data_IF_217840906720
#
_entry.id   IF_217840906720
#
_cell.length_a   1.000
_cell.length_b   1.000
_cell.length_c   1.000
_cell.angle_alpha   90.00
_cell.angle_beta   90.00
_cell.angle_gamma   90.00
#
_symmetry.space_group_name_H-M   'P 1'
#
loop_
_entity.id
_entity.type
_entity.pdbx_description
1 polymer ?
#
# COMPACT_ATOMS: atom_id res chain seq x y z
N UNK A 1 42.83 -65.38 -27.32
CA UNK A 1 42.34 -65.45 -28.61
C UNK A 1 41.34 -64.10 -29.06
N UNK A 2 41.66 -63.70 -29.90
CA UNK A 2 41.05 -62.31 -30.47
C UNK A 2 39.48 -62.59 -30.23
N UNK A 3 38.46 -61.73 -29.86
CA UNK A 3 38.11 -60.40 -30.76
C UNK A 3 38.04 -58.82 -29.68
N UNK A 4 38.21 -57.96 -30.25
CA UNK A 4 37.69 -56.30 -29.27
C UNK A 4 36.59 -56.06 -30.07
N UNK A 5 35.92 -54.80 -29.56
CA UNK A 5 35.41 -53.92 -30.31
C UNK A 5 34.72 -52.68 -29.41
N UNK A 6 35.37 -51.31 -30.11
CA UNK A 6 35.63 -50.05 -29.96
C UNK A 6 34.29 -49.25 -30.12
N UNK A 7 34.60 -48.17 -29.91
CA UNK A 7 33.25 -46.88 -29.91
C UNK A 7 32.01 -46.52 -28.88
N UNK A 8 32.25 -45.69 -29.29
CA UNK A 8 32.10 -44.13 -29.45
C UNK A 8 31.05 -43.60 -29.12
N UNK A 9 31.32 -41.66 -28.24
CA UNK A 9 30.41 -41.09 -28.25
C UNK A 9 29.17 -40.54 -28.84
N UNK A 10 28.40 -40.28 -28.13
CA UNK A 10 27.11 -38.90 -28.61
C UNK A 10 25.31 -39.29 -28.38
N UNK A 11 25.21 -38.35 -27.45
CA UNK A 11 23.79 -38.00 -27.41
C UNK A 11 23.41 -36.98 -28.26
N UNK A 12 22.52 -37.55 -29.48
CA UNK A 12 22.07 -36.19 -30.01
C UNK A 12 21.15 -35.76 -29.24
N UNK A 13 21.72 -34.31 -29.60
CA UNK A 13 20.67 -32.75 -29.29
C UNK A 13 19.66 -32.90 -29.91
N UNK A 14 18.71 -33.28 -29.70
CA UNK A 14 17.36 -33.12 -30.16
C UNK A 14 17.18 -31.54 -30.19
N UNK A 15 17.10 -30.66 -31.26
CA UNK A 15 17.21 -29.46 -31.62
C UNK A 15 15.37 -29.17 -31.55
N UNK A 16 14.96 -28.17 -30.45
CA UNK A 16 14.17 -27.41 -29.91
C UNK A 16 14.13 -26.54 -31.53
N UNK A 17 12.19 -26.57 -31.72
CA UNK A 17 12.77 -25.67 -33.03
C UNK A 17 12.89 -24.39 -32.06
N UNK A 18 13.46 -23.24 -32.88
CA UNK A 18 13.88 -21.61 -32.77
C UNK A 18 13.33 -21.19 -33.54
N UNK A 19 11.53 -20.67 -33.47
CA UNK A 19 10.80 -19.66 -34.01
C UNK A 19 9.57 -19.66 -32.90
N UNK A 20 9.77 -18.93 -31.91
CA UNK A 20 8.75 -18.25 -31.49
C UNK A 20 8.99 -16.65 -31.62
N UNK A 21 8.28 -15.64 -32.08
CA UNK A 21 8.54 -14.67 -31.84
C UNK A 21 8.49 -14.16 -30.77
N UNK A 22 9.66 -13.49 -29.98
CA UNK A 22 9.85 -13.28 -28.70
C UNK A 22 8.91 -12.23 -28.47
N UNK A 23 8.05 -12.29 -27.30
CA UNK A 23 7.31 -11.30 -26.76
C UNK A 23 8.22 -11.04 -25.93
N UNK A 24 8.80 -9.66 -26.13
CA UNK A 24 9.75 -9.15 -25.23
C UNK A 24 8.30 -8.39 -24.66
N UNK A 25 8.29 -8.92 -22.76
CA UNK A 25 7.49 -8.36 -22.21
C UNK A 25 7.63 -6.51 -21.46
N UNK A 26 7.63 -5.74 -22.43
CA UNK A 26 8.15 -3.97 -22.25
C UNK A 26 6.76 -4.28 -20.95
N UNK A 27 7.36 -4.79 -19.73
CA UNK A 27 6.74 -4.17 -18.03
C UNK A 27 5.78 -2.79 -19.21
N UNK A 28 5.19 -2.39 -19.05
CA UNK A 28 4.14 -1.76 -19.29
C UNK A 28 4.15 -0.90 -17.55
N UNK A 29 4.62 0.47 -17.82
CA UNK A 29 4.88 1.29 -16.38
C UNK A 29 3.60 1.22 -15.45
N UNK A 30 4.24 0.74 -14.42
CA UNK A 30 3.45 0.53 -13.34
C UNK A 30 2.26 2.39 -12.91
N UNK A 31 1.36 2.23 -13.54
CA UNK A 31 0.38 3.21 -12.68
C UNK A 31 1.05 3.83 -11.59
N UNK A 32 1.97 5.09 -11.66
CA UNK A 32 1.97 6.02 -10.41
C UNK A 32 0.93 6.02 -9.46
N UNK A 33 0.19 4.74 -9.03
CA UNK A 33 -0.40 5.32 -7.45
C UNK A 33 0.32 5.14 -6.41
N UNK A 34 1.25 5.71 -5.61
CA UNK A 34 1.89 6.04 -4.83
C UNK A 34 0.93 6.63 -3.59
N UNK A 35 -0.07 6.06 -3.42
CA UNK A 35 -0.99 6.96 -1.87
C UNK A 35 -0.32 7.83 -1.45
N UNK A 36 -0.57 8.79 -0.92
CA UNK A 36 -0.18 9.77 0.32
C UNK A 36 -1.01 10.16 0.64
N UNK A 37 -0.68 10.25 2.19
CA UNK A 37 -1.41 11.06 2.98
C UNK A 37 -1.82 12.64 2.75
N UNK A 38 -3.06 12.92 3.26
CA UNK A 38 -3.81 13.94 2.87
C UNK A 38 -4.42 14.70 4.11
N UNK A 39 -5.13 15.82 3.98
CA UNK A 39 -5.78 16.70 4.77
C UNK A 39 -7.31 16.08 4.61
N UNK A 40 -7.62 15.03 5.53
CA UNK A 40 -9.21 14.76 5.30
C UNK A 40 -10.56 16.00 5.83
N UNK A 41 -11.27 15.44 4.96
CA UNK A 41 -12.25 16.69 5.11
C UNK A 41 -13.57 15.38 5.45
N UNK A 42 -14.60 16.01 6.38
CA UNK A 42 -15.77 15.03 6.49
C UNK A 42 -16.40 15.00 5.55
N UNK A 43 -16.91 15.89 4.57
CA UNK A 43 -17.51 15.23 2.76
C UNK A 43 -16.29 14.44 2.01
N UNK A 44 -14.92 14.63 2.11
CA UNK A 44 -14.27 13.28 1.92
C UNK A 44 -14.52 11.85 1.96
N UNK A 45 -14.53 11.97 3.56
CA UNK A 45 -14.91 10.55 4.19
C UNK A 45 -16.01 10.04 3.82
N UNK A 46 -17.60 11.01 3.67
CA UNK A 46 -18.34 10.81 3.33
C UNK A 46 -18.38 10.12 2.07
N UNK A 47 -18.29 10.97 1.07
CA UNK A 47 -17.88 9.82 -0.25
C UNK A 47 -17.33 8.87 -0.31
N UNK A 48 -16.16 8.55 0.43
CA UNK A 48 -15.20 7.31 0.40
C UNK A 48 -15.94 6.47 1.09
N UNK A 49 -16.77 6.29 2.09
CA UNK A 49 -18.07 5.70 2.69
C UNK A 49 -18.74 5.10 2.07
N UNK A 50 -19.37 6.00 1.01
CA UNK A 50 -20.73 5.65 0.36
C UNK A 50 -19.88 5.03 -1.32
N UNK A 51 -18.97 5.48 -1.17
CA UNK A 51 -18.21 4.93 -2.71
C UNK A 51 -17.80 2.84 -2.36
N UNK A 52 -17.19 2.87 -1.21
CA UNK A 52 -16.91 1.43 -0.67
C UNK A 52 -17.66 0.32 -1.11
N UNK A 53 -19.20 0.14 -1.25
CA UNK A 53 -19.78 -1.27 -1.31
C UNK A 53 -19.56 -1.41 -2.81
N UNK A 54 -19.59 -0.37 -3.67
CA UNK A 54 -19.26 -0.34 -5.27
C UNK A 54 -18.19 -0.62 -5.49
N UNK A 55 -17.33 -0.48 -4.84
CA UNK A 55 -15.76 -0.55 -5.25
C UNK A 55 -15.76 -2.13 -4.92
N UNK A 56 -16.20 -2.66 -3.60
CA UNK A 56 -15.87 -3.60 -3.53
C UNK A 56 -16.33 -4.79 -4.09
N UNK A 57 -17.27 -4.60 -4.49
CA UNK A 57 -18.08 -5.45 -5.54
C UNK A 57 -17.79 -5.51 -7.14
N UNK A 58 -17.19 -4.03 -7.70
CA UNK A 58 -16.47 -4.35 -8.96
C UNK A 58 -15.39 -4.79 -8.86
N UNK A 59 -14.17 -5.19 -7.52
CA UNK A 59 -12.89 -5.66 -6.97
C UNK A 59 -13.33 -6.77 -7.51
N UNK A 60 -14.39 -7.33 -6.93
CA UNK A 60 -14.73 -9.13 -6.98
C UNK A 60 -15.28 -9.63 -8.26
N UNK A 61 -15.52 -8.43 -8.69
CA UNK A 61 -16.58 -8.53 -10.45
C UNK A 61 -15.07 -8.77 -11.48
N UNK A 62 -13.78 -8.27 -11.23
CA UNK A 62 -12.91 -8.26 -11.88
C UNK A 62 -11.51 -9.23 -11.58
N UNK A 63 -11.96 -9.59 -10.33
CA UNK A 63 -11.39 -10.59 -9.78
C UNK A 63 -11.93 -12.27 -10.57
N UNK A 64 -13.51 -12.39 -10.46
CA UNK A 64 -14.26 -13.53 -11.69
C UNK A 64 -13.75 -13.39 -12.55
N UNK A 65 -13.42 -12.34 -13.66
CA UNK A 65 -13.23 -12.23 -14.84
C UNK A 65 -12.43 -12.30 -15.04
N UNK A 66 -11.05 -12.58 -14.30
CA UNK A 66 -9.66 -12.12 -14.78
C UNK A 66 -9.08 -13.81 -13.97
N UNK A 67 -10.25 -14.48 -13.56
CA UNK A 67 -10.09 -15.59 -12.78
C UNK A 67 -9.01 -15.58 -11.43
N UNK A 68 -9.13 -14.64 -11.25
CA UNK A 68 -8.22 -14.36 -9.46
C UNK A 68 -9.23 -14.93 -8.27
N UNK A 69 -8.43 -15.96 -7.76
CA UNK A 69 -9.32 -16.81 -6.66
C UNK A 69 -9.31 -15.94 -5.38
N UNK A 70 -8.13 -15.40 -5.22
CA UNK A 70 -7.79 -14.68 -3.59
C UNK A 70 -7.70 -13.47 -4.01
N UNK A 71 -8.82 -12.40 -3.26
CA UNK A 71 -7.98 -10.91 -3.41
C UNK A 71 -8.02 -10.62 -1.97
N UNK A 72 -6.43 -10.88 -1.65
CA UNK A 72 -6.01 -10.62 -0.48
C UNK A 72 -5.68 -9.37 -0.16
N UNK A 73 -5.73 -8.35 -1.30
CA UNK A 73 -5.20 -6.65 -1.40
C UNK A 73 -6.91 -6.09 -0.97
N UNK A 74 -7.70 -6.60 -1.23
CA UNK A 74 -9.49 -6.39 -0.80
C UNK A 74 -9.64 -5.73 0.60
N UNK A 75 -9.01 -6.92 1.50
CA UNK A 75 -8.34 -6.91 3.01
C UNK A 75 -7.97 -6.12 3.95
N UNK A 76 -6.50 -5.83 2.94
CA UNK A 76 -5.56 -5.67 3.85
C UNK A 76 -5.56 -3.54 3.96
N UNK A 77 -4.93 -3.27 2.65
CA UNK A 77 -5.41 -2.08 2.46
C UNK A 77 -6.16 -1.17 0.67
N UNK A 78 -7.54 -1.15 1.38
CA UNK A 78 -8.22 -0.22 0.67
C UNK A 78 -7.58 0.79 -0.31
N UNK A 79 -6.57 1.12 -0.35
CA UNK A 79 -5.87 1.90 -1.24
C UNK A 79 -5.13 1.61 -2.76
N UNK A 80 -5.23 0.08 -2.37
CA UNK A 80 -4.46 -0.23 -3.34
C UNK A 80 -5.53 -1.41 -3.77
N UNK A 81 -6.46 -1.66 -3.54
CA UNK A 81 -7.08 -2.64 -3.66
C UNK A 81 -7.69 -2.59 -5.42
N UNK A 82 -7.82 -2.08 -6.22
CA UNK A 82 -7.96 -1.67 -7.40
C UNK A 82 -6.94 -1.60 -8.41
N UNK A 83 -5.28 -1.41 -7.89
CA UNK A 83 -3.81 -1.52 -8.70
C UNK A 83 -4.30 -2.69 -9.17
N UNK A 84 -4.41 -3.72 -9.41
CA UNK A 84 -3.65 -4.77 -10.08
C UNK A 84 -4.94 -4.91 -11.39
N UNK A 85 -5.97 -3.62 -11.48
CA UNK A 85 -6.40 -3.54 -12.39
C UNK A 85 -6.04 -2.34 -13.68
N UNK A 86 -5.50 -1.48 -13.19
CA UNK A 86 -4.86 0.14 -14.06
C UNK A 86 -4.18 -0.39 -14.88
N UNK A 87 -3.76 -1.40 -15.30
CA UNK A 87 -3.08 -1.71 -15.91
C UNK A 87 -3.42 -1.90 -17.50
N UNK A 88 -4.92 -2.22 -17.54
CA UNK A 88 -5.77 -1.92 -18.44
C UNK A 88 -6.50 -1.16 -18.67
N UNK A 89 -6.21 -0.16 -19.78
CA UNK A 89 -6.86 1.26 -19.75
C UNK A 89 -8.58 1.13 -19.77
N UNK A 90 -8.85 0.44 -20.17
CA UNK A 90 -10.17 0.50 -20.38
C UNK A 90 -11.02 -0.02 -18.91
N UNK A 91 -10.78 -0.90 -18.20
CA UNK A 91 -10.64 -0.84 -16.56
C UNK A 91 -10.42 0.51 -15.78
N UNK A 92 -9.39 0.97 -16.23
CA UNK A 92 -8.90 2.07 -15.29
C UNK A 92 -9.78 3.14 -15.51
N UNK A 93 -10.37 3.38 -17.07
CA UNK A 93 -11.40 4.35 -17.53
C UNK A 93 -12.76 4.02 -16.97
N UNK A 94 -13.63 2.52 -17.13
CA UNK A 94 -14.58 2.37 -16.08
C UNK A 94 -14.28 2.89 -14.39
N UNK A 95 -13.37 2.21 -13.57
CA UNK A 95 -12.90 2.81 -12.58
C UNK A 95 -13.25 3.99 -12.32
N UNK A 96 -12.71 5.04 -13.01
CA UNK A 96 -12.89 6.30 -12.96
C UNK A 96 -13.78 7.00 -13.35
N UNK A 97 -14.80 6.11 -14.10
CA UNK A 97 -16.43 6.40 -14.44
C UNK A 97 -17.02 6.38 -13.14
N UNK A 98 -17.10 5.30 -12.39
CA UNK A 98 -17.88 4.91 -11.17
C UNK A 98 -16.93 5.70 -10.10
N UNK A 99 -16.22 6.34 -10.05
CA UNK A 99 -15.54 6.76 -8.68
C UNK A 99 -16.16 8.38 -9.44
N UNK A 100 -16.30 9.00 -10.17
CA UNK A 100 -16.92 10.44 -10.76
C UNK A 100 -18.02 10.26 -9.71
N UNK A 101 -19.02 9.37 -10.10
CA UNK A 101 -20.19 9.18 -9.53
C UNK A 101 -20.68 9.55 -7.98
N UNK A 102 -19.17 9.31 -7.06
CA UNK A 102 -18.84 9.94 -6.17
C UNK A 102 -18.50 11.13 -5.74
N UNK A 103 -17.95 11.79 -7.23
CA UNK A 103 -17.49 13.23 -7.15
C UNK A 103 -15.73 12.86 -6.74
N UNK A 104 -15.28 12.15 -7.03
CA UNK A 104 -13.80 11.70 -7.10
C UNK A 104 -13.00 12.05 -8.42
N UNK A 105 -12.05 12.55 -8.71
CA UNK A 105 -12.07 13.00 -10.18
C UNK A 105 -10.93 11.58 -10.63
N UNK A 106 -10.32 10.53 -10.32
CA UNK A 106 -9.58 9.78 -10.63
C UNK A 106 -9.73 9.20 -9.08
N UNK A 107 -8.82 7.18 -9.22
CA UNK A 107 -8.56 6.38 -8.29
C UNK A 107 -7.45 6.84 -7.91
N UNK A 108 -6.94 7.71 -8.00
CA UNK A 108 -5.42 8.34 -7.69
C UNK A 108 -5.61 9.11 -6.21
N UNK A 109 -6.85 10.28 -6.26
CA UNK A 109 -7.62 10.69 -5.06
C UNK A 109 -8.37 10.36 -4.22
N UNK A 110 -8.83 9.18 -4.87
CA UNK A 110 -9.67 8.00 -4.37
C UNK A 110 -8.81 6.82 -3.14
N UNK A 111 -7.86 6.83 -3.51
CA UNK A 111 -6.71 5.86 -2.88
C UNK A 111 -6.36 6.55 -2.14
N UNK A 112 -5.81 7.89 -2.21
CA UNK A 112 -5.23 9.28 -1.63
C UNK A 112 -5.64 9.29 0.16
N UNK A 113 -7.33 9.38 -0.06
CA UNK A 113 -8.68 9.57 0.99
C UNK A 113 -8.51 7.97 2.04
N UNK A 114 -8.18 6.88 1.01
CA UNK A 114 -8.57 5.31 1.65
C UNK A 114 -6.96 5.00 2.37
N UNK A 115 -5.71 5.39 1.96
CA UNK A 115 -4.77 5.75 2.71
C UNK A 115 -4.98 6.56 4.10
N UNK A 116 -5.17 7.69 3.81
CA UNK A 116 -5.04 8.41 5.22
C UNK A 116 -6.17 8.02 6.31
N UNK A 117 -7.78 7.19 5.84
CA UNK A 117 -8.63 6.86 6.22
C UNK A 117 -7.79 5.38 7.32
N UNK A 118 -7.40 4.71 6.21
CA UNK A 118 -6.63 3.76 6.82
C UNK A 118 -5.64 3.87 7.69
N UNK A 119 -4.88 4.53 8.37
CA UNK A 119 -4.27 5.14 8.97
C UNK A 119 -4.79 5.51 9.89
N UNK A 120 -5.88 6.19 9.95
CA UNK A 120 -6.49 6.86 11.16
C UNK A 120 -7.05 5.45 12.14
N UNK A 121 -7.62 4.58 11.39
CA UNK A 121 -8.48 3.09 11.57
C UNK A 121 -7.35 2.40 12.61
N UNK A 122 -6.00 2.30 12.04
CA UNK A 122 -4.75 1.86 12.29
C UNK A 122 -4.46 2.03 13.83
N UNK A 123 -4.29 3.55 13.43
CA UNK A 123 -4.49 4.34 15.19
C UNK A 123 -5.21 4.67 15.70
N UNK A 124 -6.59 4.10 15.32
CA UNK A 124 -8.04 3.94 16.39
C UNK A 124 -8.01 2.62 16.88
N UNK A 125 -7.21 1.61 16.40
CA UNK A 125 -7.31 0.05 17.02
C UNK A 125 -6.44 -0.34 17.48
N UNK A 126 -5.42 0.75 17.96
CA UNK A 126 -4.20 0.46 19.07
C UNK A 126 -4.87 1.58 19.92
N UNK A 127 -5.33 1.37 21.21
CA UNK A 127 -6.15 1.26 22.37
C UNK A 127 -5.15 2.98 23.16
N UNK A 128 -4.67 3.77 22.31
CA UNK A 128 -4.12 4.78 22.76
C UNK A 128 -3.44 5.81 21.70
N UNK A 129 -3.74 7.12 21.33
CA UNK A 129 -2.95 7.73 20.96
C UNK A 129 -1.37 7.33 20.98
N UNK A 130 -0.52 6.66 20.58
CA UNK A 130 0.87 7.02 20.80
C UNK A 130 1.25 7.94 20.73
N UNK A 131 1.59 8.57 21.89
CA UNK A 131 1.75 10.59 21.87
C UNK A 131 3.43 10.21 21.56
N UNK A 132 3.52 9.91 20.42
CA UNK A 132 5.51 9.88 19.78
C UNK A 132 5.80 11.45 20.12
N UNK A 133 4.82 12.46 19.94
CA UNK A 133 5.74 13.82 20.61
C UNK A 133 6.07 14.22 21.98
N UNK A 134 5.57 13.37 23.12
CA UNK A 134 5.44 13.08 24.46
C UNK A 134 6.49 12.32 24.81
N UNK A 135 6.73 11.13 24.02
CA UNK A 135 7.82 9.84 24.18
C UNK A 135 9.03 10.34 23.22
N UNK A 136 9.02 11.74 22.16
CA UNK A 136 10.18 11.86 21.67
C UNK A 136 11.13 13.18 22.48
N UNK A 137 10.26 13.55 23.46
CA UNK A 137 10.42 14.74 24.43
C UNK A 137 11.05 14.32 25.19
N UNK A 138 10.43 13.15 25.74
CA UNK A 138 10.75 12.34 27.21
C UNK A 138 12.44 11.72 26.81
N UNK A 139 12.23 10.98 25.84
CA UNK A 139 13.74 10.06 25.60
C UNK A 139 14.93 11.02 24.78
N UNK A 140 14.34 12.48 24.88
CA UNK A 140 15.55 13.83 24.47
C UNK A 140 15.88 13.61 25.74
N UNK A 141 15.18 14.22 26.69
CA UNK A 141 15.52 14.67 28.03
C UNK A 141 16.72 13.85 28.84
N UNK A 142 16.21 12.87 28.40
CA UNK A 142 17.06 11.35 29.25
C UNK A 142 18.23 11.80 28.30
N UNK A 143 18.61 11.85 27.29
CA UNK A 143 19.85 12.26 26.53
C UNK A 143 20.53 13.57 26.92
N UNK A 144 19.93 14.71 27.51
CA UNK A 144 20.40 15.74 27.69
C UNK A 144 20.60 15.39 29.26
N UNK A 145 19.97 14.59 29.81
CA UNK A 145 20.53 14.46 31.77
C UNK A 145 21.79 13.93 31.47
N UNK A 146 22.01 12.74 30.26
CA UNK A 146 23.23 12.19 30.73
C UNK A 146 24.57 12.47 30.81
N UNK A 147 25.03 12.78 31.81
CA UNK A 147 26.49 13.06 31.93
C UNK A 147 27.51 12.10 31.18
N UNK A 148 27.64 11.27 31.03
CA UNK A 148 28.27 10.14 30.58
C UNK A 148 28.69 10.40 29.22
N UNK A 149 27.55 11.24 28.10
CA UNK A 149 27.63 11.54 26.61
C UNK A 149 28.72 12.75 26.71
N UNK A 150 29.81 12.66 26.00
CA UNK A 150 30.37 14.20 25.55
C UNK A 150 29.03 14.73 24.80
N UNK A 151 29.81 16.14 24.20
CA UNK A 151 28.54 16.96 23.64
C UNK A 151 28.55 15.81 22.16
N UNK A 152 29.25 15.73 21.29
CA UNK A 152 29.34 15.47 20.40
C UNK A 152 28.40 13.46 20.32
N UNK A 153 28.55 13.09 21.23
CA UNK A 153 27.96 11.80 21.33
C UNK A 153 26.42 11.67 21.63
N UNK A 154 26.19 13.26 22.43
CA UNK A 154 25.18 13.47 23.02
C UNK A 154 24.20 14.19 21.34
N UNK A 155 25.31 14.98 20.89
CA UNK A 155 24.35 15.71 19.81
C UNK A 155 24.14 14.56 18.50
N UNK A 156 25.20 13.65 18.20
CA UNK A 156 24.57 12.34 17.30
C UNK A 156 23.15 11.47 18.19
N UNK A 157 22.99 11.31 19.59
CA UNK A 157 21.86 10.55 19.62
C UNK A 157 20.66 11.34 19.41
N UNK A 158 20.56 12.64 20.13
CA UNK A 158 19.71 13.37 19.60
C UNK A 158 18.88 13.48 18.28
N UNK A 159 20.40 13.38 17.27
CA UNK A 159 19.88 13.04 15.54
C UNK A 159 19.44 11.83 15.18
N UNK A 160 19.89 11.02 15.51
CA UNK A 160 19.06 9.52 16.04
C UNK A 160 17.93 9.88 16.07
N UNK A 161 17.43 10.24 17.16
CA UNK A 161 16.23 9.79 17.92
C UNK A 161 15.45 10.78 17.14
N UNK A 162 15.59 11.64 16.36
CA UNK A 162 14.89 12.33 15.53
C UNK A 162 14.84 11.82 14.40
N UNK A 163 16.07 10.68 13.57
CA UNK A 163 15.68 10.48 12.43
C UNK A 163 14.28 9.09 13.37
N UNK A 164 14.43 7.88 14.04
CA UNK A 164 13.57 7.21 14.09
C UNK A 164 12.19 7.48 14.49
N UNK A 165 12.00 9.01 15.06
CA UNK A 165 10.81 9.25 15.48
C UNK A 165 9.71 9.84 14.38
N UNK A 166 11.12 10.38 13.13
CA UNK A 166 10.54 10.72 11.85
C UNK A 166 9.90 9.37 10.90
N UNK A 167 10.58 8.62 11.21
CA UNK A 167 10.34 7.52 10.24
C UNK A 167 8.79 6.51 11.24
N UNK A 168 8.52 6.85 12.38
CA UNK A 168 7.32 6.57 12.75
C UNK A 168 5.81 7.30 13.10
N UNK A 169 6.60 9.14 12.49
CA UNK A 169 5.62 9.89 12.38
C UNK A 169 5.15 9.79 10.90
N UNK A 170 5.42 9.06 9.92
CA UNK A 170 5.15 8.83 9.05
C UNK A 170 3.63 7.76 8.75
N UNK A 171 3.92 6.91 10.24
CA UNK A 171 2.22 6.40 10.10
C UNK A 171 1.20 7.18 10.90
N UNK A 172 1.34 8.41 11.35
CA UNK A 172 0.37 8.77 12.10
C UNK A 172 -0.19 9.86 11.46
N UNK A 173 -1.31 10.16 11.43
CA UNK A 173 -2.14 10.32 10.95
C UNK A 173 -2.50 12.01 10.85
N UNK A 174 -2.15 12.77 9.96
CA UNK A 174 -2.27 14.05 9.98
C UNK A 174 -2.74 14.73 10.66
N UNK A 175 -2.26 16.18 10.89
CA UNK A 175 -3.16 17.14 12.07
C UNK A 175 -4.36 17.07 11.54
N UNK A 176 -5.71 16.79 12.27
CA UNK A 176 -7.13 17.01 12.55
C UNK A 176 -7.67 15.66 11.03
N UNK A 177 -7.55 15.09 11.28
CA UNK A 177 -7.88 13.71 10.45
C UNK A 177 -8.26 12.53 11.37
N UNK A 178 -7.98 12.72 12.54
CA UNK A 178 -8.86 10.90 13.28
C UNK A 178 -9.59 12.25 13.81
N UNK A 179 -9.67 13.63 14.37
CA UNK A 179 -11.07 14.05 14.78
C UNK A 179 -12.41 14.01 13.27
N UNK A 180 -11.54 14.21 12.36
CA UNK A 180 -12.60 14.10 10.82
C UNK A 180 -13.10 12.77 10.61
N UNK A 181 -11.95 12.05 10.73
CA UNK A 181 -12.98 10.81 10.39
C UNK A 181 -13.50 9.71 11.86
N UNK A 182 -13.36 10.19 12.63
CA UNK A 182 -13.67 9.37 14.05
C UNK A 182 -15.37 8.53 13.87
N UNK A 183 -15.79 10.16 13.47
CA UNK A 183 -17.61 9.92 13.22
C UNK A 183 -17.77 8.47 11.99
N UNK A 184 -16.80 8.23 11.50
CA UNK A 184 -17.38 7.58 10.17
C UNK A 184 -16.67 6.63 10.81
N UNK A 185 -16.14 5.92 11.59
CA UNK A 185 -15.08 4.39 11.76
C UNK A 185 -16.19 3.34 12.13
N UNK A 186 -17.08 3.41 12.68
CA UNK A 186 -17.96 2.04 12.92
C UNK A 186 -19.04 2.08 11.38
N UNK A 187 -19.31 2.94 10.86
CA UNK A 187 -19.27 2.96 9.41
C UNK A 187 -18.72 2.05 8.34
N UNK A 188 -17.09 3.01 8.41
CA UNK A 188 -15.81 2.10 7.73
C UNK A 188 -15.79 0.58 7.73
N UNK A 189 -15.89 0.17 9.00
CA UNK A 189 -15.62 -1.24 9.57
C UNK A 189 -16.46 -2.17 8.96
N UNK A 190 -18.18 -1.66 9.40
CA UNK A 190 -19.50 -2.04 8.80
C UNK A 190 -19.58 -2.29 7.41
N UNK A 191 -18.99 -1.32 6.08
CA UNK A 191 -18.26 -1.61 4.72
C UNK A 191 -17.76 -2.70 4.23
N UNK A 192 -16.79 -2.48 5.01
CA UNK A 192 -15.27 -3.51 5.30
C UNK A 192 -16.27 -5.18 5.36
N UNK A 193 -17.13 -5.44 6.09
CA UNK A 193 -17.84 -6.51 6.69
C UNK A 193 -16.91 -7.09 8.53
N UNK A 194 -16.11 -5.64 8.73
CA UNK A 194 -16.27 -5.73 10.02
C UNK A 194 -16.57 -5.03 11.42
#
# INVERSE_FOLDING_TARGET
MFVAFAAAVSPVLAQAPENAPGVTWEAAPLPDVKPVQISLTTDMVERFVASLPTLLAMTRDLDREQGRVDPTAAEEDLSFVLVPYLFDPKIEAHINEKLAEFGFASYAEWANVAHSVSLVEEASDFTGAIDLAGQEQAARAEIEANKALSDEERSKAIDELKSQFAALAEFEPLPGNRETAAPFLERLRAARGR
#
